data_IF_574173504355
#
_entry.id   IF_574173504355
#
_cell.length_a   1.000
_cell.length_b   1.000
_cell.length_c   1.000
_cell.angle_alpha   90.00
_cell.angle_beta   90.00
_cell.angle_gamma   90.00
#
_symmetry.space_group_name_H-M   'P 1'
#
loop_
_entity.id
_entity.type
_entity.pdbx_description
1 polymer ?
#
# COMPACT_ATOMS: atom_id res chain seq x y z
N UNK A 1 1.01 15.94 3.73
CA UNK A 1 2.64 15.79 3.34
C UNK A 1 3.38 17.73 3.80
N UNK A 2 4.41 17.85 4.44
CA UNK A 2 4.50 18.99 4.23
C UNK A 2 5.25 19.35 3.11
N UNK A 3 4.20 20.88 2.60
CA UNK A 3 4.99 21.08 0.84
C UNK A 3 6.46 21.60 0.37
N UNK A 4 7.36 21.41 1.03
CA UNK A 4 8.37 21.11 1.11
C UNK A 4 9.19 20.07 0.91
N UNK A 5 9.02 19.23 2.02
CA UNK A 5 8.99 17.27 1.74
C UNK A 5 8.75 16.95 0.10
N UNK A 6 7.10 17.56 0.03
CA UNK A 6 6.44 16.60 -1.37
C UNK A 6 7.75 17.36 -2.96
N UNK A 7 7.87 18.86 -2.42
CA UNK A 7 9.12 19.44 -3.67
C UNK A 7 10.32 18.62 -3.70
N UNK A 8 11.03 17.75 -2.53
CA UNK A 8 12.18 17.05 -2.50
C UNK A 8 12.12 15.64 -2.85
N UNK A 9 10.24 15.24 -2.90
CA UNK A 9 10.71 13.53 -2.78
C UNK A 9 10.40 13.75 -4.99
N UNK A 10 9.55 14.97 -4.78
CA UNK A 10 9.19 15.02 -6.76
C UNK A 10 10.64 15.53 -7.56
N UNK A 11 11.27 16.41 -6.85
CA UNK A 11 13.12 16.46 -7.19
C UNK A 11 13.85 15.27 -7.66
N UNK A 12 13.49 14.66 -6.31
CA UNK A 12 14.33 12.46 -6.32
C UNK A 12 12.87 11.49 -7.50
N UNK A 13 11.96 11.75 -7.54
CA UNK A 13 11.13 10.94 -8.48
C UNK A 13 11.60 11.68 -9.83
N UNK A 14 11.71 12.79 -10.21
CA UNK A 14 12.21 13.74 -11.73
C UNK A 14 13.35 12.48 -12.21
N UNK A 15 14.61 12.18 -11.04
CA UNK A 15 15.89 11.04 -11.77
C UNK A 15 15.41 10.01 -12.37
N UNK A 16 14.34 9.20 -12.60
CA UNK A 16 13.77 8.57 -12.83
C UNK A 16 14.32 8.31 -14.53
N UNK A 17 14.13 9.49 -15.01
CA UNK A 17 14.02 9.49 -16.60
C UNK A 17 15.22 9.17 -17.37
N UNK A 18 16.42 9.57 -16.16
CA UNK A 18 17.80 10.00 -16.17
C UNK A 18 19.07 8.56 -16.50
N UNK A 19 18.27 7.71 -15.60
CA UNK A 19 19.28 6.58 -15.15
C UNK A 19 19.07 5.40 -16.01
N UNK A 20 17.89 5.16 -16.49
CA UNK A 20 17.97 3.58 -17.22
C UNK A 20 18.02 2.85 -16.20
N UNK A 21 17.63 2.56 -14.90
CA UNK A 21 18.19 1.52 -14.13
C UNK A 21 16.81 0.92 -13.57
N UNK A 22 17.20 -0.82 -13.54
CA UNK A 22 16.76 -1.71 -13.02
C UNK A 22 16.18 -1.52 -11.59
N UNK A 23 16.42 -0.57 -10.75
CA UNK A 23 16.42 0.17 -9.29
C UNK A 23 15.39 0.93 -9.28
N UNK A 24 14.51 0.51 -8.50
CA UNK A 24 13.54 1.61 -7.79
C UNK A 24 14.00 2.08 -6.35
N UNK A 25 13.53 2.92 -5.94
CA UNK A 25 13.57 3.71 -4.60
C UNK A 25 12.48 3.66 -3.86
N UNK A 26 12.05 2.95 -2.15
CA UNK A 26 11.32 3.44 -1.58
C UNK A 26 11.66 4.84 -0.74
N UNK A 27 10.71 5.01 -0.59
CA UNK A 27 11.38 6.23 0.92
C UNK A 27 10.46 6.19 2.03
N UNK A 28 11.15 7.03 3.00
CA UNK A 28 10.62 7.20 4.16
C UNK A 28 10.77 8.57 4.84
N UNK A 29 10.37 9.29 5.49
CA UNK A 29 10.56 10.22 6.23
C UNK A 29 9.68 10.33 7.34
N UNK A 30 11.51 10.85 8.48
CA UNK A 30 11.82 11.23 9.97
C UNK A 30 11.34 12.58 9.95
N UNK A 31 10.97 13.35 11.83
CA UNK A 31 10.67 14.71 11.73
C UNK A 31 10.24 15.09 10.98
N UNK A 32 10.91 16.21 11.00
CA UNK A 32 10.51 18.04 10.05
C UNK A 32 11.17 18.81 9.40
N UNK A 33 11.12 19.32 7.97
CA UNK A 33 11.65 19.84 7.30
C UNK A 33 11.62 21.55 7.22
N UNK A 34 12.46 21.61 8.86
CA UNK A 34 11.87 23.36 8.82
C UNK A 34 12.44 24.30 7.63
N UNK A 35 13.57 23.84 6.63
CA UNK A 35 13.88 24.69 5.96
C UNK A 35 14.36 24.22 4.64
N UNK A 36 13.59 24.82 3.74
CA UNK A 36 14.05 24.44 1.92
C UNK A 36 15.51 23.75 1.57
N UNK A 37 15.66 22.67 1.22
CA UNK A 37 16.73 22.70 0.87
C UNK A 37 17.27 22.06 -1.03
N UNK A 38 18.84 22.32 -0.97
CA UNK A 38 18.84 22.49 -2.59
C UNK A 38 18.26 21.21 -3.19
N UNK A 39 17.59 21.28 -3.92
CA UNK A 39 17.07 19.90 -5.02
C UNK A 39 18.48 19.40 -5.65
N UNK A 40 19.27 20.65 -5.84
CA UNK A 40 20.37 19.99 -7.04
C UNK A 40 21.19 19.09 -6.23
N UNK A 41 21.90 19.30 -4.95
CA UNK A 41 22.13 19.20 -3.71
C UNK A 41 21.68 17.55 -3.37
N UNK A 42 20.80 17.31 -3.15
CA UNK A 42 19.41 15.97 -3.09
C UNK A 42 19.66 15.39 -3.94
N UNK A 43 19.67 15.57 -5.32
CA UNK A 43 19.92 15.15 -6.61
C UNK A 43 20.63 13.89 -6.66
N UNK A 44 22.50 15.21 -6.69
CA UNK A 44 23.38 14.55 -6.92
C UNK A 44 24.01 14.07 -5.67
N UNK A 45 23.53 13.78 -4.58
CA UNK A 45 23.51 12.53 -3.26
C UNK A 45 23.08 11.81 -3.88
N UNK A 46 21.78 11.43 -4.56
CA UNK A 46 21.20 10.26 -4.68
C UNK A 46 21.73 9.63 -6.06
N UNK A 47 21.98 10.57 -6.91
CA UNK A 47 22.94 10.21 -7.97
C UNK A 47 24.00 9.14 -7.62
N UNK A 48 24.88 9.53 -7.07
CA UNK A 48 26.30 9.23 -6.29
C UNK A 48 26.11 7.77 -5.53
N UNK A 49 24.82 7.63 -5.30
CA UNK A 49 24.55 6.83 -4.24
C UNK A 49 24.21 5.60 -5.08
N UNK A 50 22.95 5.95 -6.11
CA UNK A 50 23.01 5.11 -7.06
C UNK A 50 23.94 4.32 -7.73
N UNK A 51 24.73 5.15 -8.58
CA UNK A 51 26.02 4.75 -9.25
C UNK A 51 26.93 3.72 -9.01
N UNK A 52 26.73 4.05 -7.03
CA UNK A 52 27.45 2.65 -6.21
C UNK A 52 26.94 1.69 -5.74
N UNK A 53 25.79 1.51 -6.07
CA UNK A 53 25.05 0.28 -6.01
C UNK A 53 25.38 -1.21 -7.26
N UNK A 54 25.53 -2.21 -6.56
CA UNK A 54 25.71 -3.49 -7.37
C UNK A 54 24.23 -3.97 -7.43
N UNK A 55 23.78 -3.96 -8.45
CA UNK A 55 22.56 -4.17 -8.81
C UNK A 55 22.40 -5.84 -8.66
N UNK A 56 23.81 -6.65 -8.63
CA UNK A 56 22.79 -7.86 -8.48
C UNK A 56 22.96 -8.47 -6.75
N UNK A 57 23.44 -7.38 -5.97
CA UNK A 57 23.16 -7.27 -4.49
C UNK A 57 21.88 -7.34 -4.35
N UNK A 58 21.10 -6.42 -4.95
CA UNK A 58 19.49 -5.88 -4.66
C UNK A 58 18.05 -7.09 -4.65
N UNK A 59 17.89 -7.11 -4.08
CA UNK A 59 16.76 -7.43 -3.65
C UNK A 59 14.81 -7.05 -4.42
N UNK A 60 13.99 -7.72 -4.88
CA UNK A 60 12.79 -7.05 -4.90
C UNK A 60 11.63 -6.85 -3.53
N UNK A 61 12.25 -7.26 -2.06
CA UNK A 61 12.09 -6.85 -1.07
C UNK A 61 12.96 -5.44 -0.61
N UNK A 62 12.24 -4.67 -0.17
CA UNK A 62 13.22 -3.70 0.58
C UNK A 62 14.02 -3.87 2.04
N UNK A 63 13.56 -4.88 2.38
CA UNK A 63 14.50 -5.82 4.00
C UNK A 63 16.08 -6.07 3.16
N UNK A 64 17.01 -5.62 3.78
CA UNK A 64 18.59 -5.88 3.83
C UNK A 64 18.96 -5.84 2.18
N UNK A 65 18.03 -4.49 1.27
CA UNK A 65 19.01 -3.92 0.51
C UNK A 65 19.52 -2.44 0.94
N UNK A 66 20.73 -1.78 0.18
CA UNK A 66 21.17 -0.64 0.32
C UNK A 66 20.30 0.64 0.77
N UNK A 67 20.92 0.99 1.65
CA UNK A 67 19.78 2.81 2.04
C UNK A 67 20.90 3.87 1.96
N UNK A 68 20.46 5.02 1.69
CA UNK A 68 20.65 6.31 1.47
C UNK A 68 19.83 7.29 2.92
N UNK A 69 20.36 7.37 4.20
CA UNK A 69 20.20 8.39 5.15
C UNK A 69 20.49 9.71 4.55
N UNK A 70 19.74 10.70 3.89
CA UNK A 70 19.89 12.25 4.03
C UNK A 70 19.58 13.13 5.02
N UNK A 71 20.05 13.42 5.78
CA UNK A 71 19.52 14.54 7.31
C UNK A 71 19.63 15.54 7.13
N UNK A 72 19.16 16.61 7.30
CA UNK A 72 18.68 17.61 7.35
C UNK A 72 18.06 18.66 8.31
N UNK A 73 18.94 18.56 9.68
CA UNK A 73 17.99 19.28 11.31
C UNK A 73 17.47 17.66 11.34
N UNK A 74 16.28 18.08 11.97
CA UNK A 74 15.51 16.91 12.93
C UNK A 74 14.78 16.20 11.63
N UNK A 75 15.23 16.28 10.67
CA UNK A 75 14.39 15.65 9.38
C UNK A 75 15.66 14.71 8.33
N UNK A 76 14.75 13.83 8.62
CA UNK A 76 15.87 12.41 7.95
C UNK A 76 14.68 11.61 6.57
N UNK A 77 15.44 11.75 5.27
CA UNK A 77 14.32 11.21 4.48
C UNK A 77 15.78 9.69 3.78
N UNK A 78 14.73 8.28 4.41
CA UNK A 78 16.04 7.20 4.00
C UNK A 78 15.27 6.90 2.96
N UNK A 79 15.96 6.67 1.40
CA UNK A 79 15.50 6.22 0.08
C UNK A 79 16.45 4.87 0.50
N UNK A 80 15.51 3.84 0.27
CA UNK A 80 16.02 2.02 0.26
C UNK A 80 16.21 2.06 -1.39
N UNK A 81 16.85 1.10 -1.99
CA UNK A 81 17.27 0.81 -3.25
C UNK A 81 16.26 -0.79 -3.44
N UNK A 82 15.09 -1.40 -4.40
CA UNK A 82 14.30 -1.78 -4.82
C UNK A 82 14.65 -2.62 -5.90
N UNK A 83 14.63 -3.61 -6.41
CA UNK A 83 15.29 -4.51 -7.43
C UNK A 83 13.95 -4.18 -8.43
N UNK A 84 14.27 -4.27 -9.91
CA UNK A 84 12.99 -3.75 -10.84
C UNK A 84 13.07 -5.41 -11.22
N UNK A 85 11.71 -6.51 -11.01
CA UNK A 85 11.59 -7.62 -11.30
C UNK A 85 11.41 -8.08 -12.75
N UNK A 86 11.27 -6.87 -14.07
CA UNK A 86 10.78 -6.82 -14.76
C UNK A 86 10.62 -5.90 -15.86
N UNK A 87 11.18 -4.63 -15.40
CA UNK A 87 10.71 -3.17 -16.90
C UNK A 87 11.28 -1.99 -16.02
N UNK A 88 12.29 -1.25 -16.82
CA UNK A 88 12.51 0.06 -16.72
C UNK A 88 11.47 0.92 -16.20
N UNK A 89 11.13 1.75 -15.35
CA UNK A 89 9.77 2.49 -14.81
C UNK A 89 10.37 4.26 -14.80
N UNK A 90 9.30 4.73 -15.99
CA UNK A 90 9.31 6.18 -15.74
C UNK A 90 9.40 7.16 -14.14
N UNK A 91 9.47 5.84 -13.50
CA UNK A 91 9.26 6.90 -11.72
C UNK A 91 10.30 6.32 -11.53
N UNK A 92 10.85 6.64 -10.15
CA UNK A 92 12.51 6.17 -9.09
C UNK A 92 11.71 5.99 -8.33
N UNK A 93 10.50 6.66 -7.59
CA UNK A 93 9.86 6.52 -6.10
C UNK A 93 8.72 5.45 -6.86
N UNK A 94 9.19 4.12 -6.66
CA UNK A 94 7.63 3.00 -7.07
C UNK A 94 6.82 2.78 -5.13
N UNK A 95 7.70 2.93 -4.35
CA UNK A 95 6.67 3.11 -2.83
C UNK A 95 6.97 4.57 -2.49
N UNK A 96 5.83 5.30 -1.83
CA UNK A 96 6.18 6.74 -1.49
C UNK A 96 6.50 6.48 -0.47
N UNK A 97 7.14 8.11 0.39
CA UNK A 97 7.47 8.32 1.64
C UNK A 97 6.49 7.68 2.26
N UNK A 98 6.79 6.39 2.94
CA UNK A 98 6.41 6.23 4.57
C UNK A 98 6.90 7.17 5.35
N UNK A 99 6.58 7.82 6.11
CA UNK A 99 6.36 8.55 7.33
C UNK A 99 6.87 7.53 8.61
N UNK A 100 8.36 7.02 8.74
CA UNK A 100 9.18 6.49 9.68
C UNK A 100 8.96 7.05 10.99
N UNK A 101 7.77 7.49 11.59
CA UNK A 101 7.88 7.82 12.61
C UNK A 101 7.31 6.52 13.40
N UNK A 102 7.33 6.02 14.72
CA UNK A 102 6.55 4.86 14.98
C UNK A 102 5.23 4.90 14.65
N UNK A 103 4.85 5.33 13.57
CA UNK A 103 3.26 5.10 13.48
C UNK A 103 3.14 3.48 13.87
N UNK A 104 2.00 3.90 14.74
CA UNK A 104 0.99 2.78 15.33
C UNK A 104 0.11 2.31 13.79
N UNK A 105 0.67 1.43 13.29
CA UNK A 105 0.14 1.47 11.83
C UNK A 105 -1.12 0.88 11.76
N UNK A 106 -1.92 0.13 13.16
CA UNK A 106 -2.88 -0.19 13.29
C UNK A 106 -3.45 1.49 13.65
N UNK A 107 -3.08 2.02 14.33
CA UNK A 107 -4.29 3.41 14.53
C UNK A 107 -4.59 4.18 12.85
N UNK A 108 -3.69 3.73 11.94
CA UNK A 108 -3.71 4.66 10.74
C UNK A 108 -4.95 3.79 9.88
N UNK A 109 -5.07 2.63 9.88
CA UNK A 109 -5.96 1.64 9.51
C UNK A 109 -7.39 1.78 10.40
N UNK A 110 -7.44 1.91 11.62
CA UNK A 110 -8.08 1.99 12.28
C UNK A 110 -8.92 3.13 11.98
N UNK A 111 -8.09 4.74 11.73
CA UNK A 111 -9.02 6.16 11.42
C UNK A 111 -9.50 5.73 10.01
N UNK A 112 -8.84 5.07 9.35
CA UNK A 112 -9.50 5.10 7.50
C UNK A 112 -10.73 4.22 8.08
N UNK A 113 -10.94 3.41 8.63
CA UNK A 113 -11.83 2.24 8.84
C UNK A 113 -12.73 2.69 9.64
N UNK A 114 -13.11 3.50 10.96
CA UNK A 114 -13.82 4.22 11.44
C UNK A 114 -14.42 5.35 10.46
N UNK A 115 -13.82 5.86 9.87
CA UNK A 115 -14.52 7.11 8.79
C UNK A 115 -15.16 6.46 8.05
N UNK A 116 -14.85 5.05 7.06
CA UNK A 116 -16.02 4.36 6.57
C UNK A 116 -16.73 3.65 6.79
N UNK A 117 -16.67 3.48 8.41
CA UNK A 117 -17.97 2.58 9.00
C UNK A 117 -18.72 4.26 9.45
N UNK A 118 -18.70 4.89 9.62
CA UNK A 118 -19.26 5.93 10.31
C UNK A 118 -20.16 6.74 9.30
N UNK A 119 -19.34 6.73 8.08
CA UNK A 119 -19.57 7.41 6.57
C UNK A 119 -21.13 6.91 5.83
N UNK A 120 -21.33 5.00 6.45
CA UNK A 120 -21.99 4.32 5.98
C UNK A 120 -23.03 3.55 7.24
N UNK A 121 -22.92 4.40 8.11
CA UNK A 121 -24.09 3.40 9.37
C UNK A 121 -24.99 3.12 9.15
N UNK A 122 -25.32 3.88 8.15
CA UNK A 122 -27.09 3.73 7.93
C UNK A 122 -27.35 2.99 6.81
N UNK A 123 -26.67 2.11 6.52
CA UNK A 123 -26.77 0.72 5.21
C UNK A 123 -28.03 0.05 5.87
N UNK A 124 -29.30 -0.76 5.35
CA UNK A 124 -29.99 -1.69 5.43
C UNK A 124 -29.45 -3.02 4.82
N UNK A 125 -28.15 -3.04 4.76
CA UNK A 125 -27.13 -4.15 4.07
C UNK A 125 -26.04 -4.38 4.53
N UNK A 126 -25.07 -5.78 4.09
CA UNK A 126 -23.98 -5.69 4.74
C UNK A 126 -22.56 -5.11 4.48
N UNK A 127 -22.13 -3.60 5.32
CA UNK A 127 -21.06 -3.13 5.03
C UNK A 127 -20.13 -3.76 4.92
N UNK A 128 -19.18 -4.10 3.86
CA UNK A 128 -17.51 -4.44 3.49
C UNK A 128 -16.53 -3.34 3.52
N UNK A 129 -16.06 -3.11 3.76
CA UNK A 129 -14.79 -1.65 3.37
C UNK A 129 -13.53 -2.03 2.99
N UNK A 130 -12.78 -1.94 1.88
CA UNK A 130 -11.97 -2.55 1.62
C UNK A 130 -11.27 -1.42 1.83
N UNK A 131 -9.40 -2.26 2.05
CA UNK A 131 -8.88 -1.21 2.45
C UNK A 131 -7.42 -1.56 1.62
N UNK A 132 -6.88 -0.98 0.47
CA UNK A 132 -5.57 -0.98 0.08
C UNK A 132 -4.24 -0.89 1.01
N UNK A 133 -3.65 -1.40 1.44
CA UNK A 133 -2.71 -1.37 2.24
C UNK A 133 -1.04 -1.02 1.52
N UNK A 134 -0.19 0.50 1.22
CA UNK A 134 0.76 0.40 0.66
C UNK A 134 1.57 0.33 1.54
N UNK A 135 2.63 -0.43 1.50
CA UNK A 135 3.88 -0.69 2.87
C UNK A 135 3.76 -1.28 4.10
N UNK A 136 4.46 -2.09 4.79
CA UNK A 136 4.91 -2.37 6.02
C UNK A 136 3.68 -3.16 6.57
N UNK A 137 2.71 -3.19 5.96
CA UNK A 137 1.09 -4.22 7.26
C UNK A 137 1.36 -5.31 6.36
N UNK A 138 2.52 -6.02 6.15
CA UNK A 138 2.73 -7.72 5.52
C UNK A 138 1.70 -8.82 7.08
N UNK A 139 2.33 -7.99 8.17
CA UNK A 139 1.64 -8.86 8.87
C UNK A 139 0.30 -9.01 9.55
N UNK A 140 -0.30 -10.15 8.91
CA UNK A 140 -2.38 -10.32 9.59
C UNK A 140 -2.07 -9.92 11.33
N UNK A 141 -1.47 -10.11 11.90
CA UNK A 141 -1.28 -9.83 13.40
C UNK A 141 -1.66 -8.42 13.86
N UNK A 142 -0.91 -7.54 12.93
CA UNK A 142 -1.48 -5.97 12.70
C UNK A 142 -2.48 -5.34 12.18
N UNK A 143 -2.91 -6.36 11.55
CA UNK A 143 -4.97 -6.26 10.75
C UNK A 143 -5.51 -7.18 12.13
N UNK A 144 -5.15 -8.11 12.28
CA UNK A 144 -6.05 -8.76 13.76
C UNK A 144 -6.34 -7.42 14.95
N UNK A 145 -5.13 -6.88 15.09
CA UNK A 145 -4.75 -6.10 16.18
C UNK A 145 -5.85 -4.97 16.00
N UNK A 146 -5.32 -4.61 15.32
CA UNK A 146 -6.77 -2.67 14.76
C UNK A 146 -8.46 -3.46 14.64
N UNK A 147 -8.09 -4.56 14.33
CA UNK A 147 -10.06 -4.80 14.46
C UNK A 147 -10.43 -5.48 15.47
N UNK A 148 -9.71 -6.31 16.37
CA UNK A 148 -10.84 -7.17 17.38
C UNK A 148 -9.57 -6.92 18.77
N UNK A 149 -8.64 -6.65 18.77
CA UNK A 149 -7.64 -6.23 20.16
C UNK A 149 -8.22 -5.81 21.24
N UNK A 150 -8.61 -5.77 22.18
CA UNK A 150 -9.01 -4.77 22.96
C UNK A 150 -8.21 -3.53 23.45
N UNK A 151 -8.02 -3.34 22.39
CA UNK A 151 -7.33 -1.81 22.30
C UNK A 151 -8.24 -0.70 22.65
N UNK A 152 -8.02 0.52 22.82
CA UNK A 152 -9.16 1.92 22.72
C UNK A 152 -9.51 1.77 21.68
N UNK A 153 -8.56 1.94 20.31
CA UNK A 153 -9.17 2.34 19.32
C UNK A 153 -9.26 1.00 18.28
N UNK A 154 -9.58 -0.23 18.71
CA UNK A 154 -9.84 -1.62 17.89
C UNK A 154 -11.18 -0.87 17.31
N UNK A 155 -11.12 -1.96 16.06
CA UNK A 155 -12.51 -0.87 15.34
C UNK A 155 -13.81 -1.76 15.49
N UNK A 156 -13.86 -3.11 16.31
CA UNK A 156 -14.93 -3.59 16.76
C UNK A 156 -15.32 -4.30 17.82
N UNK A 157 -13.92 -4.03 18.66
CA UNK A 157 -14.01 -4.14 20.41
C UNK A 157 -13.35 -3.49 20.71
N UNK A 158 -13.66 -2.77 21.81
CA UNK A 158 -13.04 -1.78 23.00
C UNK A 158 -13.68 -2.08 24.38
N UNK A 159 -12.93 -1.54 25.30
CA UNK A 159 -12.81 -1.79 26.84
C UNK A 159 -14.13 -1.68 27.22
N UNK A 160 -14.75 -0.64 26.60
CA UNK A 160 -15.96 -0.31 26.69
C UNK A 160 -17.43 -0.73 26.06
N UNK A 161 -17.27 -2.37 25.00
CA UNK A 161 -17.66 -2.92 24.18
C UNK A 161 -17.68 -3.23 23.07
N UNK A 162 -18.49 -3.86 22.26
CA UNK A 162 -18.60 -4.05 20.72
C UNK A 162 -18.88 -2.52 20.25
N UNK A 163 -18.44 -2.30 18.89
CA UNK A 163 -18.60 -1.11 18.00
C UNK A 163 -18.51 -1.56 16.68
N UNK A 164 -19.33 -0.54 15.78
CA UNK A 164 -19.49 -0.66 13.84
C UNK A 164 -20.75 -2.25 13.79
N UNK A 165 -21.14 -2.51 14.45
CA UNK A 165 -21.80 -3.16 14.18
C UNK A 165 -22.78 -3.77 12.76
N UNK A 166 -22.37 -2.61 11.67
CA UNK A 166 -22.97 -2.50 11.18
C UNK A 166 -22.14 -2.67 9.83
N UNK A 167 -20.76 -2.84 10.57
CA UNK A 167 -19.37 -3.19 9.48
C UNK A 167 -19.21 -4.62 9.17
N UNK A 168 -19.50 -5.67 8.67
CA UNK A 168 -20.03 -6.92 8.66
C UNK A 168 -18.33 -7.33 8.13
N UNK A 169 -17.84 -6.85 7.72
CA UNK A 169 -16.33 -7.18 7.52
C UNK A 169 -15.01 -6.20 7.23
N UNK A 170 -14.28 -6.05 6.68
CA UNK A 170 -12.96 -5.55 6.20
C UNK A 170 -11.92 -6.30 5.23
N UNK A 171 -12.20 -5.90 3.92
CA UNK A 171 -11.13 -6.85 2.95
C UNK A 171 -10.20 -5.87 2.83
N UNK A 172 -8.34 -6.23 2.94
CA UNK A 172 -7.36 -6.00 3.08
C UNK A 172 -7.07 -6.59 1.74
N UNK A 173 -6.27 -5.61 1.03
CA UNK A 173 -5.62 -5.39 -0.22
C UNK A 173 -4.23 -5.36 0.09
N UNK A 174 -3.29 -6.29 -0.47
CA UNK A 174 -1.84 -6.20 0.00
C UNK A 174 -0.94 -5.44 -1.87
N UNK A 175 -0.78 -4.02 -1.58
CA UNK A 175 -0.37 -3.46 -2.87
C UNK A 175 -1.00 -3.58 -4.15
N UNK A 176 -2.69 -2.94 -3.97
CA UNK A 176 -3.79 -3.27 -5.52
C UNK A 176 -2.87 -2.34 -6.09
N UNK A 177 -2.79 -2.24 -7.29
CA UNK A 177 -2.54 -1.75 -8.26
C UNK A 177 -3.56 -2.13 -9.68
N UNK A 178 -3.84 -1.37 -10.64
CA UNK A 178 -4.21 -2.19 -11.74
C UNK A 178 -3.68 -3.05 -12.70
N UNK A 179 -2.52 -3.21 -12.36
CA UNK A 179 -1.49 -4.05 -13.30
C UNK A 179 -1.64 -5.59 -12.05
N UNK A 180 -1.96 -5.37 -11.04
CA UNK A 180 -1.54 -6.79 -10.47
C UNK A 180 -3.13 -7.09 -10.17
N UNK A 181 -4.19 -6.61 -10.43
CA UNK A 181 -5.52 -6.85 -9.80
C UNK A 181 -5.56 -8.70 -10.12
N UNK A 182 -5.51 -9.37 -10.52
CA UNK A 182 -5.84 -10.57 -11.32
C UNK A 182 -5.06 -11.30 -10.25
N UNK A 183 -4.00 -11.21 -9.63
CA UNK A 183 -2.95 -11.99 -8.91
C UNK A 183 -2.75 -11.70 -7.38
N UNK A 184 -3.80 -10.59 -7.09
CA UNK A 184 -3.74 -10.21 -5.95
C UNK A 184 -3.66 -10.80 -4.75
N UNK A 185 -2.86 -10.68 -3.56
CA UNK A 185 -3.61 -11.41 -2.64
C UNK A 185 -4.24 -10.62 -1.50
N UNK A 186 -5.62 -11.02 -1.08
CA UNK A 186 -6.93 -10.19 -0.07
C UNK A 186 -6.89 -10.97 0.66
N UNK A 187 -7.38 -10.49 1.89
CA UNK A 187 -7.84 -11.53 2.86
C UNK A 187 -9.06 -10.41 3.48
N UNK A 188 -10.45 -11.45 3.82
CA UNK A 188 -11.85 -10.53 4.15
C UNK A 188 -11.80 -11.03 5.70
N UNK A 189 -11.72 -9.92 6.55
CA UNK A 189 -11.63 -10.47 8.16
C UNK A 189 -13.53 -10.29 8.38
N UNK A 190 -13.68 -11.08 8.97
CA UNK A 190 -15.25 -10.75 9.19
C UNK A 190 -15.17 -10.58 10.80
N UNK A 191 -16.48 -9.68 10.96
CA UNK A 191 -16.99 -8.93 12.46
C UNK A 191 -17.42 -10.44 13.25
N UNK A 192 -16.33 -10.61 14.02
CA UNK A 192 -17.01 -11.61 15.15
C UNK A 192 -18.14 -11.62 16.07
N UNK A 193 -18.87 -10.47 16.36
CA UNK A 193 -19.76 -9.64 16.93
C UNK A 193 -21.45 -9.66 16.70
N UNK A 194 -21.23 -10.43 14.80
CA UNK A 194 -22.17 -10.06 14.29
C UNK A 194 -22.40 -11.45 13.39
N UNK A 195 -24.06 -11.64 13.71
CA UNK A 195 -24.24 -13.13 12.09
C UNK A 195 -24.71 -12.42 11.00
N UNK A 196 -23.79 -12.60 10.35
CA UNK A 196 -23.50 -11.98 9.17
C UNK A 196 -23.74 -12.71 7.65
N UNK A 197 -24.82 -12.49 6.84
CA UNK A 197 -25.30 -12.75 5.94
C UNK A 197 -24.43 -12.21 4.78
N UNK A 198 -22.96 -12.35 4.94
CA UNK A 198 -22.10 -11.85 3.71
C UNK A 198 -22.41 -12.46 3.06
N UNK A 199 -22.43 -11.91 1.20
CA UNK A 199 -22.55 -12.90 0.02
C UNK A 199 -21.96 -14.36 -0.33
N UNK A 200 -21.62 -15.38 -0.51
CA UNK A 200 -21.32 -16.49 -0.66
C UNK A 200 -19.96 -16.04 -1.92
N UNK A 201 -19.95 -15.51 -2.43
CA UNK A 201 -19.37 -15.22 -3.61
C UNK A 201 -17.78 -14.49 -2.73
N UNK A 202 -18.19 -13.24 -2.17
CA UNK A 202 -17.07 -12.68 -0.99
C UNK A 202 -16.52 -13.49 -0.15
N UNK A 203 -17.28 -14.93 0.15
CA UNK A 203 -17.01 -15.95 1.22
C UNK A 203 -15.84 -16.85 0.31
N UNK A 204 -15.83 -16.80 -0.67
CA UNK A 204 -14.65 -17.88 -2.02
C UNK A 204 -13.46 -17.25 -1.75
N UNK A 205 -13.62 -15.48 -1.28
CA UNK A 205 -12.19 -14.86 -1.00
C UNK A 205 -11.36 -15.64 0.20
N UNK A 206 -10.06 -15.37 0.08
CA UNK A 206 -9.48 -15.56 1.20
C UNK A 206 -9.59 -15.05 2.93
N UNK A 207 -9.91 -15.44 3.88
CA UNK A 207 -10.62 -14.91 5.09
C UNK A 207 -10.12 -15.65 5.86
N UNK A 208 -10.49 -14.34 7.01
CA UNK A 208 -10.47 -14.29 8.68
C UNK A 208 -11.19 -14.48 9.42
N UNK A 209 -11.77 -15.16 10.39
CA UNK A 209 -12.51 -15.25 11.34
C UNK A 209 -12.17 -15.56 12.59
N UNK A 210 -12.96 -15.46 13.40
CA UNK A 210 -12.71 -16.05 14.99
C UNK A 210 -13.86 -17.52 15.14
N UNK A 211 -12.89 -18.18 15.49
CA UNK A 211 -13.37 -19.56 15.92
C UNK A 211 -13.19 -20.14 17.35
N UNK A 212 -13.91 -20.35 18.00
CA UNK A 212 -13.24 -20.66 19.48
C UNK A 212 -12.03 -19.62 20.21
N UNK A 213 -12.89 -18.52 19.95
CA UNK A 213 -12.10 -17.22 20.51
C UNK A 213 -10.52 -17.14 19.90
N UNK A 214 -9.97 -18.00 18.99
CA UNK A 214 -8.96 -17.37 18.08
C UNK A 214 -9.25 -16.97 16.44
N UNK A 215 -8.44 -16.34 16.13
CA UNK A 215 -8.57 -16.21 14.91
C UNK A 215 -7.90 -17.13 13.90
N UNK A 216 -8.25 -17.20 12.93
CA UNK A 216 -8.05 -18.57 11.95
C UNK A 216 -8.32 -17.83 10.35
N UNK A 217 -7.40 -18.21 9.68
CA UNK A 217 -7.40 -18.39 8.48
C UNK A 217 -7.57 -18.71 7.50
N UNK A 218 -8.47 -18.51 6.27
CA UNK A 218 -8.66 -19.93 5.20
C UNK A 218 -8.09 -19.06 4.48
N UNK A 219 -7.46 -20.45 3.11
CA UNK A 219 -7.34 -19.50 1.74
C UNK A 219 -8.15 -19.85 1.00
N UNK A 220 -8.82 -18.98 0.30
CA UNK A 220 -9.32 -18.82 -0.88
C UNK A 220 -8.75 -18.17 -2.02
N UNK A 221 -9.86 -18.30 -3.08
CA UNK A 221 -9.78 -17.76 -4.31
C UNK A 221 -9.02 -16.84 -4.69
N UNK A 222 -8.17 -16.38 -5.76
CA UNK A 222 -7.88 -14.76 -6.38
C UNK A 222 -8.79 -14.37 -6.51
N UNK A 223 -8.61 -12.80 -6.21
CA UNK A 223 -9.70 -11.68 -6.53
C UNK A 223 -9.68 -12.19 -8.29
N UNK A 224 -8.58 -12.08 -9.15
CA UNK A 224 -8.93 -12.15 -10.43
C UNK A 224 -9.70 -13.26 -10.89
N UNK A 225 -9.84 -14.39 -10.26
CA UNK A 225 -10.61 -15.52 -10.59
C UNK A 225 -12.20 -15.25 -10.43
N UNK A 226 -12.16 -14.58 -8.82
CA UNK A 226 -13.77 -13.81 -8.40
C UNK A 226 -14.08 -13.27 -9.67
N UNK A 227 -13.37 -12.10 -10.18
CA UNK A 227 -13.54 -11.43 -10.74
C UNK A 227 -13.96 -12.05 -12.41
N UNK A 228 -13.40 -12.77 -13.01
CA UNK A 228 -13.26 -13.44 -14.10
C UNK A 228 -12.12 -12.15 -14.76
N UNK A 229 -11.27 -12.18 -14.79
CA UNK A 229 -10.05 -11.45 -14.84
C UNK A 229 -9.14 -12.35 -15.78
N UNK A 230 -8.27 -11.98 -16.76
CA UNK A 230 -7.69 -12.67 -17.40
C UNK A 230 -6.05 -12.77 -16.95
N UNK A 231 -5.28 -13.70 -16.94
CA UNK A 231 -3.88 -13.55 -16.30
C UNK A 231 -3.22 -12.17 -17.31
N UNK A 232 -3.37 -11.49 -18.18
CA UNK A 232 -2.93 -10.38 -18.98
C UNK A 232 -3.39 -9.18 -18.80
N UNK A 233 -4.21 -9.21 -17.58
CA UNK A 233 -4.83 -8.00 -17.36
C UNK A 233 -3.80 -6.91 -17.02
N UNK A 234 -4.20 -5.58 -17.11
CA UNK A 234 -5.43 -5.54 -17.89
C UNK A 234 -5.44 -5.00 -19.38
N UNK A 235 -4.83 -5.83 -20.03
CA UNK A 235 -4.17 -6.39 -21.44
C UNK A 235 -2.91 -5.51 -21.72
N UNK A 236 -3.21 -5.55 -23.11
CA UNK A 236 -2.06 -4.85 -23.79
C UNK A 236 -2.27 -3.09 -24.17
N UNK A 237 -1.38 -2.17 -23.32
CA UNK A 237 -1.77 -0.92 -24.04
C UNK A 237 -2.12 -1.38 -25.62
N UNK A 238 -3.32 -0.97 -26.20
CA UNK A 238 -3.34 -0.44 -27.35
C UNK A 238 -2.96 0.97 -27.75
N UNK A 239 -1.19 0.78 -27.93
CA UNK A 239 -0.54 2.33 -27.92
C UNK A 239 -1.39 3.02 -29.02
N UNK A 240 -1.66 4.19 -28.37
CA UNK A 240 -2.29 5.48 -29.06
C UNK A 240 -1.81 5.85 -30.82
N UNK A 241 -0.98 5.01 -31.27
CA UNK A 241 -0.19 5.15 -32.61
C UNK A 241 -0.89 5.06 -33.88
N UNK A 242 -2.18 3.89 -33.17
CA UNK A 242 -3.06 3.49 -34.46
C UNK A 242 -3.72 5.51 -34.98
N UNK A 243 -3.59 6.09 -34.49
CA UNK A 243 -4.08 7.43 -35.69
C UNK A 243 -3.84 8.00 -36.96
N UNK A 244 -3.37 6.63 -37.68
CA UNK A 244 -2.49 7.33 -39.08
C UNK A 244 -3.63 8.00 -40.13
N UNK A 245 -4.05 8.65 -40.30
CA UNK A 245 -4.26 9.92 -41.30
C UNK A 245 -5.89 9.14 -42.20
N UNK A 246 -6.90 9.40 -41.70
CA UNK A 246 -7.79 10.30 -42.31
C UNK A 246 -7.70 11.40 -43.53
N UNK A 247 -7.21 10.72 -44.48
CA UNK A 247 -6.20 11.68 -45.96
C UNK A 247 -7.58 12.76 -46.20
N UNK A 248 -7.72 13.84 -46.76
CA UNK A 248 -8.93 14.06 -47.24
C UNK A 248 -9.05 14.12 -48.39
N UNK A 249 -10.40 14.26 -48.50
CA UNK A 249 -10.77 14.13 -50.27
C UNK A 249 -11.33 15.35 -50.63
#
# INVERSE_FOLDING_TARGET
>A
MDPLENEILDAVDGLAVDLQTRIAVAASTTGKLHRSVSKNEIQREVRAWLEGIDISSIRSEVRGNPELPIKRGDWTLTLTAVGLLNRPSDRLIQVGPTRSGRLNDAEVLQKKIHKKANQHSKLDRPLIVAINTQSGFEDREEERSALIDQQPESVWRTLAGTRHTGLHGVLFFRTVVPWNLHCVSSNLYLNPFIDSDVPDELLRLGKAHVCDGKMKWETGEPLGDLLGLPDDWPGERTSSADRTDVGPD
#
